data_IF_819353264718
#
_entry.id   IF_819353264718
#
_cell.length_a   1.000
_cell.length_b   1.000
_cell.length_c   1.000
_cell.angle_alpha   90.00
_cell.angle_beta   90.00
_cell.angle_gamma   90.00
#
_symmetry.space_group_name_H-M   'P 1'
#
loop_
_entity.id
_entity.type
_entity.pdbx_description
1 polymer ?
#
# COMPACT_ATOMS: atom_id res chain seq x y z
N UNK A 1 20.92 37.00 -15.33
CA UNK A 1 19.27 36.78 -14.55
C UNK A 1 18.71 35.84 -15.46
N UNK A 2 18.94 35.73 -16.82
CA UNK A 2 18.71 34.71 -17.81
C UNK A 2 19.33 33.12 -17.46
N UNK A 3 20.33 33.22 -16.90
CA UNK A 3 20.84 31.74 -16.23
C UNK A 3 20.09 31.01 -15.29
N UNK A 4 19.52 31.83 -14.55
CA UNK A 4 19.46 31.33 -13.02
C UNK A 4 17.82 30.97 -13.69
N UNK A 5 16.63 31.69 -14.00
CA UNK A 5 15.65 31.29 -14.71
C UNK A 5 15.70 30.09 -15.17
N UNK A 6 16.80 29.06 -16.28
CA UNK A 6 16.41 28.18 -16.74
C UNK A 6 17.01 27.10 -15.98
N UNK A 7 17.81 27.30 -14.73
CA UNK A 7 18.30 26.43 -13.95
C UNK A 7 16.96 26.35 -13.10
N UNK A 8 16.24 27.00 -12.70
CA UNK A 8 14.83 26.63 -12.15
C UNK A 8 13.77 25.77 -12.67
N UNK A 9 13.90 26.60 -14.04
CA UNK A 9 13.02 25.41 -15.07
C UNK A 9 13.04 24.18 -14.88
N UNK A 10 14.76 23.88 -15.39
CA UNK A 10 15.33 22.32 -15.51
C UNK A 10 15.04 21.85 -13.71
N UNK A 11 14.94 22.35 -12.77
CA UNK A 11 14.62 21.85 -11.77
C UNK A 11 13.28 21.26 -11.54
N UNK A 12 12.56 22.50 -11.86
CA UNK A 12 10.99 22.37 -11.74
C UNK A 12 10.54 20.85 -12.90
N UNK A 13 11.28 20.88 -13.65
CA UNK A 13 11.05 19.80 -14.90
C UNK A 13 11.48 18.38 -14.37
N UNK A 14 12.73 18.13 -13.78
CA UNK A 14 13.20 16.81 -13.29
C UNK A 14 12.33 16.98 -11.92
N UNK A 15 11.91 17.22 -11.19
CA UNK A 15 10.91 17.62 -10.03
C UNK A 15 9.59 16.86 -10.45
N UNK A 16 9.26 17.10 -11.79
CA UNK A 16 7.79 17.18 -12.20
C UNK A 16 7.78 15.25 -12.52
N UNK A 17 8.75 15.30 -13.55
CA UNK A 17 9.38 13.88 -13.77
C UNK A 17 9.68 12.91 -12.71
N UNK A 18 10.43 13.23 -12.21
CA UNK A 18 10.18 12.23 -10.56
C UNK A 18 9.10 12.23 -9.86
N UNK A 19 8.43 12.95 -9.81
CA UNK A 19 7.00 13.16 -9.24
C UNK A 19 5.70 12.09 -10.20
N UNK A 20 5.95 12.42 -11.46
CA UNK A 20 4.89 11.41 -12.35
C UNK A 20 5.40 9.79 -12.56
N UNK A 21 7.18 9.82 -12.11
CA UNK A 21 6.86 8.30 -12.06
C UNK A 21 6.36 7.77 -10.83
N UNK A 22 6.50 8.35 -9.94
CA UNK A 22 6.36 7.88 -8.78
C UNK A 22 4.28 7.88 -8.51
N UNK A 23 3.87 7.09 -8.48
CA UNK A 23 2.37 6.83 -8.48
C UNK A 23 1.96 7.11 -6.79
N UNK A 24 2.18 8.45 -6.54
CA UNK A 24 1.95 9.11 -5.12
C UNK A 24 0.29 8.93 -4.56
N UNK A 25 -0.21 8.81 -5.33
CA UNK A 25 -1.99 8.43 -5.75
C UNK A 25 -2.12 7.32 -5.55
N UNK A 26 -1.78 6.07 -5.83
CA UNK A 26 -2.06 5.12 -6.04
C UNK A 26 -1.84 3.87 -4.63
N UNK A 27 -1.20 4.41 -4.12
CA UNK A 27 -1.12 3.66 -2.30
C UNK A 27 -2.20 4.65 -1.43
N UNK A 28 -2.43 5.51 -1.74
CA UNK A 28 -3.71 6.88 -0.95
C UNK A 28 -4.48 5.52 -0.50
N UNK A 29 -5.42 4.65 -1.36
CA UNK A 29 -7.14 4.14 -1.24
C UNK A 29 -6.60 2.69 -0.61
N UNK A 30 -4.86 2.84 0.08
CA UNK A 30 -4.66 1.21 0.43
C UNK A 30 -3.84 1.82 1.71
N UNK A 31 -4.35 2.64 2.47
CA UNK A 31 -3.71 3.23 3.38
C UNK A 31 -4.27 2.80 5.07
N UNK A 32 -3.74 2.48 5.63
CA UNK A 32 -3.34 1.41 6.89
C UNK A 32 -4.97 2.71 7.88
N UNK A 33 -4.99 3.48 7.69
CA UNK A 33 -6.29 4.27 8.55
C UNK A 33 -7.81 3.67 7.46
N UNK A 34 -7.47 4.08 5.84
CA UNK A 34 -8.65 3.12 5.37
C UNK A 34 -8.87 1.87 5.76
N UNK A 35 -7.89 1.23 5.69
CA UNK A 35 -7.85 -0.52 6.46
C UNK A 35 -8.98 -0.58 7.56
N UNK A 36 -7.97 0.05 8.77
CA UNK A 36 -8.76 0.18 9.97
C UNK A 36 -10.41 0.39 10.20
N UNK A 37 -10.36 0.86 9.53
CA UNK A 37 -11.94 1.40 9.16
C UNK A 37 -12.90 0.52 8.28
N UNK A 38 -12.73 -0.38 7.80
CA UNK A 38 -13.21 -1.36 7.07
C UNK A 38 -13.22 -2.22 7.93
N UNK A 39 -11.89 -3.42 8.62
CA UNK A 39 -11.84 -4.28 9.63
C UNK A 39 -12.23 -3.75 10.96
N UNK A 40 -12.83 -4.82 11.38
CA UNK A 40 -13.48 -4.53 12.88
C UNK A 40 -12.43 -5.56 13.62
N UNK A 41 -11.97 -5.43 14.64
CA UNK A 41 -11.05 -6.00 15.74
C UNK A 41 -12.31 -7.15 16.22
N UNK A 42 -12.22 -7.96 15.32
CA UNK A 42 -12.98 -9.45 15.81
C UNK A 42 -12.15 -10.60 16.35
N UNK A 43 -12.69 -11.38 16.52
CA UNK A 43 -11.77 -12.82 16.84
C UNK A 43 -11.24 -13.65 15.80
N UNK A 44 -11.98 -13.35 14.57
CA UNK A 44 -11.81 -13.40 13.44
C UNK A 44 -10.39 -12.88 12.39
N UNK A 45 -10.39 -12.00 13.06
CA UNK A 45 -8.82 -11.16 12.33
C UNK A 45 -7.41 -12.00 12.53
N UNK A 46 -6.95 -11.87 11.24
CA UNK A 46 -5.99 -12.39 10.94
C UNK A 46 -5.04 -11.89 10.21
N UNK A 47 -3.90 -11.64 10.43
CA UNK A 47 -2.85 -10.98 10.05
C UNK A 47 -1.83 -11.33 9.88
N UNK A 48 -1.18 -12.01 8.60
CA UNK A 48 -0.01 -12.85 8.10
C UNK A 48 1.11 -12.21 6.80
N UNK A 49 2.42 -12.50 7.13
CA UNK A 49 3.60 -11.54 6.19
C UNK A 49 4.55 -12.45 6.07
N UNK A 50 4.91 -12.98 4.66
CA UNK A 50 5.51 -13.93 4.15
C UNK A 50 7.23 -13.75 4.93
N UNK A 51 7.50 -14.71 5.17
CA UNK A 51 8.79 -14.69 5.53
C UNK A 51 9.96 -14.04 4.59
N UNK A 52 10.05 -14.35 3.50
CA UNK A 52 10.39 -13.36 2.30
C UNK A 52 10.14 -11.36 2.39
N UNK A 53 9.19 -11.26 2.91
CA UNK A 53 8.27 -10.58 2.82
C UNK A 53 7.39 -9.83 1.33
N UNK A 54 7.66 -10.68 0.70
CA UNK A 54 6.86 -10.53 -0.71
C UNK A 54 5.81 -10.40 -0.20
N UNK A 55 4.77 -10.50 0.14
CA UNK A 55 3.67 -10.20 0.16
C UNK A 55 2.79 -10.59 1.76
N UNK A 56 2.07 -10.25 2.16
CA UNK A 56 0.75 -9.58 3.92
C UNK A 56 -0.50 -9.40 3.24
N UNK A 57 -1.25 -10.29 4.47
CA UNK A 57 -2.46 -10.50 4.27
C UNK A 57 -3.44 -10.17 5.38
N UNK A 58 -4.41 -9.14 6.09
CA UNK A 58 -4.95 -8.90 6.78
C UNK A 58 -6.77 -9.52 5.90
N UNK A 59 -7.47 -9.96 7.12
CA UNK A 59 -8.52 -11.11 6.81
C UNK A 59 -9.38 -10.61 8.51
N UNK A 60 -10.64 -10.53 8.24
CA UNK A 60 -11.58 -11.06 9.37
C UNK A 60 -12.89 -11.81 9.41
N UNK A 61 -12.58 -12.87 7.68
CA UNK A 61 -13.02 -13.91 7.65
C UNK A 61 -13.99 -13.55 7.11
N UNK A 62 -14.92 -12.41 6.59
CA UNK A 62 -15.41 -11.51 5.55
C UNK A 62 -14.96 -10.79 4.72
N UNK A 63 -13.51 -10.19 4.79
CA UNK A 63 -13.08 -9.65 4.23
C UNK A 63 -11.45 -9.22 4.59
N UNK A 64 -11.01 -9.25 3.08
CA UNK A 64 -9.58 -9.37 3.25
C UNK A 64 -8.70 -8.19 2.33
N UNK A 65 -7.44 -7.98 2.54
CA UNK A 65 -6.64 -7.09 2.41
C UNK A 65 -5.37 -7.98 1.80
N UNK A 66 -5.09 -8.11 0.63
CA UNK A 66 -3.67 -8.65 0.33
C UNK A 66 -2.93 -8.27 -0.35
N UNK A 67 -1.35 -8.57 -0.11
CA UNK A 67 -0.55 -7.78 -1.20
C UNK A 67 0.60 -9.36 -1.39
N UNK A 68 0.62 -9.02 -3.02
CA UNK A 68 1.54 -9.86 -3.29
C UNK A 68 2.33 -9.42 -4.12
N UNK A 69 3.20 -10.63 -5.01
CA UNK A 69 4.39 -9.77 -6.02
C UNK A 69 3.55 -9.39 -7.08
N UNK A 70 2.23 -9.90 -7.45
CA UNK A 70 1.25 -9.30 -8.99
C UNK A 70 0.62 -8.09 -8.59
N UNK A 71 0.41 -7.52 -7.34
CA UNK A 71 -0.48 -6.35 -6.81
C UNK A 71 -0.78 -6.62 -5.29
N UNK A 72 -1.77 -5.61 -4.94
CA UNK A 72 -2.63 -5.22 -3.93
C UNK A 72 -3.57 -5.82 -4.30
N UNK A 73 -4.80 -6.23 -3.68
CA UNK A 73 -6.43 -6.23 -3.31
C UNK A 73 -7.17 -6.42 -2.43
N UNK A 74 -7.95 -5.34 -1.78
CA UNK A 74 -9.04 -5.50 -0.73
C UNK A 74 -10.35 -5.71 -1.44
N UNK A 75 -11.06 -7.18 -0.81
CA UNK A 75 -12.04 -7.55 -1.11
C UNK A 75 -12.78 -7.20 0.10
N UNK A 76 -13.91 -5.96 0.27
CA UNK A 76 -14.95 -5.56 1.07
C UNK A 76 -16.13 -5.59 0.82
N UNK A 77 -16.70 -5.40 1.86
CA UNK A 77 -18.59 -5.16 1.38
C UNK A 77 -18.79 -3.59 0.95
N UNK A 78 -17.80 -2.84 1.29
CA UNK A 78 -17.78 -1.11 1.09
C UNK A 78 -17.22 -1.02 0.22
N UNK A 79 -16.01 -1.58 -0.51
CA UNK A 79 -15.67 -1.36 -1.49
C UNK A 79 -14.48 -2.43 -2.37
N UNK A 80 -14.29 -2.52 -3.49
CA UNK A 80 -13.35 -3.98 -4.33
C UNK A 80 -12.26 -3.20 -4.92
N UNK A 81 -11.10 -2.83 -4.41
CA UNK A 81 -9.70 -2.46 -5.05
C UNK A 81 -8.95 -3.66 -5.37
N UNK A 82 -8.67 -3.40 -6.85
CA UNK A 82 -7.52 -4.38 -6.88
C UNK A 82 -6.68 -3.67 -7.85
N UNK A 83 -5.32 -3.48 -7.75
CA UNK A 83 -4.30 -2.55 -8.23
C UNK A 83 -3.19 -3.77 -8.63
N UNK A 84 -2.63 -4.30 -10.11
CA UNK A 84 -2.05 -4.95 -10.09
C UNK A 84 -0.65 -3.90 -10.20
N UNK A 85 0.74 -4.64 -9.81
CA UNK A 85 2.06 -4.02 -10.18
C UNK A 85 2.66 -4.26 -11.61
N UNK A 86 3.33 -3.33 -11.93
CA UNK A 86 3.87 -3.41 -13.00
C UNK A 86 4.91 -4.24 -11.68
N UNK A 87 5.88 -5.07 -12.44
CA UNK A 87 6.77 -5.71 -12.25
C UNK A 87 8.10 -4.97 -11.91
N UNK A 88 8.70 -4.64 -10.67
CA UNK A 88 9.73 -4.17 -10.24
C UNK A 88 9.19 -2.51 -9.46
N UNK A 89 8.19 -2.31 -9.14
CA UNK A 89 7.46 -0.85 -8.49
C UNK A 89 7.52 -1.40 -6.69
N UNK A 90 8.23 -0.28 -6.42
CA UNK A 90 8.20 0.02 -4.87
C UNK A 90 6.69 -0.58 -4.46
N UNK A 91 5.88 -0.60 -4.89
CA UNK A 91 4.20 -0.27 -4.42
C UNK A 91 3.84 -1.87 -3.81
N UNK A 92 4.19 -2.44 -3.80
CA UNK A 92 4.52 -4.24 -3.13
C UNK A 92 4.61 -3.85 -1.52
N UNK A 93 5.96 -3.36 -1.29
CA UNK A 93 6.76 -3.10 -0.18
C UNK A 93 5.54 -2.20 0.88
N UNK A 94 5.42 -0.88 -0.27
CA UNK A 94 4.17 -0.29 0.53
C UNK A 94 3.19 -0.48 1.18
N UNK A 95 2.59 -1.64 -0.29
CA UNK A 95 1.43 -1.66 0.25
C UNK A 95 1.06 -2.91 1.83
N UNK A 96 2.39 -3.49 1.69
CA UNK A 96 2.72 -4.64 2.52
C UNK A 96 3.07 -3.92 4.01
N UNK A 97 3.70 -2.56 3.77
CA UNK A 97 3.81 -2.15 4.98
C UNK A 97 2.78 -1.50 5.71
N UNK A 98 1.51 -1.09 4.92
CA UNK A 98 0.19 -0.70 5.04
C UNK A 98 -0.83 -1.33 5.65
N UNK A 99 -0.74 -2.81 4.90
CA UNK A 99 -1.37 -3.89 5.50
C UNK A 99 -0.63 -3.95 7.14
N UNK A 100 0.18 -4.28 7.13
CA UNK A 100 1.03 -4.38 8.55
C UNK A 100 0.69 -3.13 9.69
N UNK A 101 0.83 -2.12 8.41
CA UNK A 101 0.29 -1.06 10.32
C UNK A 101 -1.14 -0.97 10.35
N UNK A 102 -2.15 -1.48 9.62
CA UNK A 102 -3.39 -1.85 9.82
C UNK A 102 -3.27 -2.50 10.77
N UNK A 103 -2.64 -3.67 11.25
CA UNK A 103 -2.82 -4.61 11.87
C UNK A 103 -2.49 -4.55 13.01
N UNK A 104 -1.26 -3.16 13.08
CA UNK A 104 -0.39 -3.10 14.20
C UNK A 104 -1.82 -2.23 15.31
N UNK A 105 -2.16 -1.26 14.32
CA UNK A 105 -3.47 -0.55 14.76
C UNK A 105 -4.57 -1.52 15.46
N UNK A 106 -5.03 -2.36 14.49
CA UNK A 106 -6.16 -3.09 15.27
C UNK A 106 -5.70 -3.90 16.22
N UNK A 107 -4.72 -3.80 16.83
CA UNK A 107 -3.58 -4.94 17.79
C UNK A 107 -3.94 -6.16 17.61
N UNK A 108 -3.63 -6.68 16.28
CA UNK A 108 -3.40 -7.86 16.06
C UNK A 108 -2.38 -8.72 15.87
N UNK A 109 -2.20 -10.18 16.13
CA UNK A 109 -0.75 -10.81 16.40
C UNK A 109 -0.29 -11.16 14.31
N UNK A 110 1.14 -10.59 14.44
CA UNK A 110 1.34 -11.08 12.86
C UNK A 110 1.99 -12.19 13.03
N UNK A 111 1.40 -12.99 12.11
CA UNK A 111 1.91 -14.12 12.02
C UNK A 111 3.43 -14.33 10.70
N UNK A 112 4.34 -14.90 10.68
CA UNK A 112 4.87 -15.12 9.80
C UNK A 112 5.22 -16.27 9.61
N UNK A 113 5.10 -16.73 7.53
CA UNK A 113 5.10 -18.00 7.35
C UNK A 113 6.45 -18.18 6.49
#
# INVERSE_FOLDING_TARGET
>A
MILTLKNTFLMLVIATVLLVGNNVFACQCFNSFFLTSIFSNNQEMTCFVSADYSGASLSDGRQSAVSSIYGCSLNSTSSNIHRDFFYYSNDNELCIEEILNACRMLNIEIQSY
#
